data_IF_028229446154
#
_entry.id   IF_028229446154
#
_cell.length_a   1.000
_cell.length_b   1.000
_cell.length_c   1.000
_cell.angle_alpha   90.00
_cell.angle_beta   90.00
_cell.angle_gamma   90.00
#
_symmetry.space_group_name_H-M   'P 1'
#
loop_
_entity.id
_entity.type
_entity.pdbx_description
1 polymer ?
#
# COMPACT_ATOMS: atom_id res chain seq x y z
N UNK A 1 -22.92 22.37 2.48
CA UNK A 1 -21.71 22.05 2.20
C UNK A 1 -20.64 23.19 1.32
N UNK A 2 -19.44 23.25 1.83
CA UNK A 2 -18.42 23.95 1.11
C UNK A 2 -17.28 23.36 0.88
N UNK A 3 -17.25 23.55 0.11
CA UNK A 3 -15.74 23.41 -0.60
C UNK A 3 -14.40 24.00 -1.12
N UNK A 4 -13.52 23.59 -1.40
CA UNK A 4 -11.94 24.21 -1.47
C UNK A 4 -11.11 23.53 -1.60
N UNK A 5 -9.54 23.67 -2.85
CA UNK A 5 -8.64 23.52 -2.75
C UNK A 5 -8.09 22.90 -1.21
N UNK A 6 -7.59 22.18 -1.33
CA UNK A 6 -6.30 22.21 0.27
C UNK A 6 -5.12 22.32 -0.08
N UNK A 7 -3.99 22.68 0.44
CA UNK A 7 -2.45 23.37 0.19
C UNK A 7 -2.25 22.34 -0.47
N UNK A 8 -1.21 22.89 -1.92
CA UNK A 8 -0.42 21.95 -3.02
C UNK A 8 0.01 21.00 -1.62
N UNK A 9 0.50 20.22 -1.98
CA UNK A 9 1.25 18.99 -1.53
C UNK A 9 2.54 18.68 -2.46
N UNK A 10 3.52 18.79 -1.71
CA UNK A 10 4.56 18.03 -2.44
C UNK A 10 4.81 16.82 -1.91
N UNK A 11 4.82 15.87 -3.36
CA UNK A 11 4.79 14.28 -3.20
C UNK A 11 6.16 14.07 -4.34
N UNK A 12 7.30 13.84 -3.37
CA UNK A 12 8.84 13.79 -4.62
C UNK A 12 8.45 14.95 -5.36
N UNK A 13 8.86 14.94 -6.92
CA UNK A 13 8.88 16.16 -7.81
C UNK A 13 7.65 16.36 -8.43
N UNK A 14 6.49 15.47 -7.90
CA UNK A 14 5.18 16.25 -8.13
C UNK A 14 4.57 16.45 -7.09
N UNK A 15 3.93 17.80 -7.69
CA UNK A 15 2.96 18.54 -7.07
C UNK A 15 1.39 18.37 -7.01
N UNK A 16 0.59 18.13 -5.83
CA UNK A 16 -0.33 17.74 -5.78
C UNK A 16 -1.21 18.50 -5.13
N UNK A 17 -2.66 18.87 -5.50
CA UNK A 17 -3.43 19.59 -5.23
C UNK A 17 -4.88 18.57 -5.08
N UNK A 18 -5.16 19.20 -3.80
CA UNK A 18 -6.67 18.36 -3.84
C UNK A 18 -8.00 19.10 -3.57
N UNK A 19 -9.24 18.58 -4.08
CA UNK A 19 -10.19 19.04 -3.30
C UNK A 19 -10.23 18.81 -1.47
N UNK A 20 -10.94 19.89 -0.70
CA UNK A 20 -11.65 19.15 0.21
C UNK A 20 -12.64 19.83 0.50
N UNK A 21 -14.03 18.96 1.27
CA UNK A 21 -15.42 19.67 1.10
C UNK A 21 -15.93 19.33 2.64
N UNK A 22 -16.41 20.33 3.35
CA UNK A 22 -16.98 20.51 4.50
C UNK A 22 -18.82 20.42 4.53
N UNK A 23 -19.43 19.12 5.31
CA UNK A 23 -20.73 19.63 4.96
C UNK A 23 -20.70 20.27 6.47
N UNK A 24 -21.83 21.17 6.57
CA UNK A 24 -22.13 22.22 7.54
C UNK A 24 -23.50 21.60 7.97
N UNK A 25 -24.26 21.46 9.20
CA UNK A 25 -25.40 21.70 9.95
C UNK A 25 -26.12 22.81 9.65
N UNK A 26 -27.62 22.93 9.94
CA UNK A 26 -27.92 24.42 9.63
C UNK A 26 -27.23 25.28 10.61
N UNK A 27 -27.14 25.05 12.01
CA UNK A 27 -26.35 26.03 12.62
C UNK A 27 -24.97 26.32 12.01
N UNK A 28 -24.12 25.99 10.77
CA UNK A 28 -23.15 26.58 10.05
C UNK A 28 -22.02 25.24 10.98
N UNK A 29 -22.26 24.36 12.06
CA UNK A 29 -20.78 23.78 12.67
C UNK A 29 -20.51 22.38 11.88
N UNK A 30 -19.24 22.41 11.65
CA UNK A 30 -18.98 21.27 10.32
C UNK A 30 -19.50 19.54 10.99
N UNK A 31 -19.88 19.07 10.20
CA UNK A 31 -20.48 17.49 10.29
C UNK A 31 -19.46 16.77 10.13
N UNK A 32 -19.19 16.83 8.96
CA UNK A 32 -18.06 15.61 8.19
C UNK A 32 -17.22 16.13 6.98
N UNK A 33 -16.20 15.99 6.83
CA UNK A 33 -15.37 16.33 5.85
C UNK A 33 -14.85 15.06 4.88
N UNK A 34 -14.80 15.79 3.46
CA UNK A 34 -14.62 15.06 2.33
C UNK A 34 -13.45 15.46 1.78
N UNK A 35 -12.48 13.95 1.50
CA UNK A 35 -12.27 12.68 1.50
C UNK A 35 -12.51 12.54 3.45
N UNK A 36 -12.83 11.55 3.86
CA UNK A 36 -12.85 11.50 5.17
C UNK A 36 -11.33 10.84 5.65
N UNK A 37 -10.53 10.63 4.74
CA UNK A 37 -9.22 10.21 4.35
C UNK A 37 -8.21 11.18 3.47
N UNK A 38 -7.11 11.51 3.87
CA UNK A 38 -6.27 12.10 2.54
C UNK A 38 -5.23 11.23 2.23
N UNK A 39 -5.37 10.55 1.03
CA UNK A 39 -4.63 9.54 0.65
C UNK A 39 -3.25 9.90 0.58
N UNK A 40 -2.39 9.73 1.24
CA UNK A 40 -0.93 10.07 1.94
C UNK A 40 0.45 10.15 0.52
N UNK A 41 1.13 10.68 0.42
CA UNK A 41 1.75 10.14 -0.71
C UNK A 41 2.45 9.04 -1.15
N UNK A 42 2.73 8.92 -2.22
CA UNK A 42 3.20 7.85 -2.23
C UNK A 42 4.44 7.47 -1.60
N UNK A 43 4.87 6.71 -0.91
CA UNK A 43 6.05 6.32 -0.13
C UNK A 43 6.93 5.87 -0.90
N UNK A 44 7.96 6.65 -1.09
CA UNK A 44 8.91 6.02 -2.00
C UNK A 44 9.77 5.11 -1.39
N UNK A 45 10.34 5.17 0.06
CA UNK A 45 10.69 3.54 0.54
C UNK A 45 9.28 2.68 0.85
N UNK A 46 9.25 1.83 0.24
CA UNK A 46 8.37 0.54 1.22
C UNK A 46 9.29 -0.76 1.25
N UNK A 47 8.77 -1.55 2.17
CA UNK A 47 9.03 -2.81 2.77
C UNK A 47 8.16 -3.69 2.83
N UNK A 48 7.97 -4.62 2.11
CA UNK A 48 7.30 -5.93 1.93
C UNK A 48 7.69 -7.01 2.47
N UNK A 49 6.57 -6.87 3.17
CA UNK A 49 6.65 -8.81 3.85
C UNK A 49 5.93 -9.74 3.17
N UNK A 50 6.36 -11.01 2.49
CA UNK A 50 5.83 -11.77 2.20
C UNK A 50 5.90 -13.06 2.90
N UNK A 51 4.81 -13.81 3.48
CA UNK A 51 4.41 -14.76 4.22
C UNK A 51 3.97 -16.14 3.72
N UNK A 52 5.05 -17.29 3.19
CA UNK A 52 4.31 -18.32 2.70
C UNK A 52 4.14 -19.62 3.58
N UNK A 53 3.27 -20.26 2.87
CA UNK A 53 1.95 -21.07 3.95
C UNK A 53 3.81 -22.80 3.38
N UNK A 54 3.76 -23.31 4.09
CA UNK A 54 4.97 -24.08 3.93
C UNK A 54 3.65 -25.44 5.22
N UNK A 55 3.00 -25.46 5.26
CA UNK A 55 2.24 -26.80 5.98
C UNK A 55 2.02 -27.69 4.65
N UNK A 56 1.64 -29.09 5.46
CA UNK A 56 1.67 -30.21 4.33
C UNK A 56 0.10 -30.27 3.44
N UNK A 57 -0.85 -29.62 3.58
CA UNK A 57 -1.54 -29.80 2.68
C UNK A 57 -1.05 -28.95 1.47
N UNK A 58 -0.54 -27.92 0.90
CA UNK A 58 0.35 -27.75 -0.21
C UNK A 58 0.98 -28.84 -0.66
N UNK A 59 0.42 -29.34 -2.19
CA UNK A 59 1.42 -29.91 -2.79
C UNK A 59 2.75 -29.32 -2.69
N UNK A 60 3.73 -29.83 -3.48
CA UNK A 60 5.23 -29.66 -3.49
C UNK A 60 5.13 -29.20 -4.94
N UNK A 61 4.15 -29.29 -5.74
CA UNK A 61 4.60 -28.42 -7.24
C UNK A 61 3.84 -27.08 -7.13
N UNK A 62 2.64 -26.99 -5.62
CA UNK A 62 2.20 -25.69 -5.55
C UNK A 62 3.16 -24.49 -4.68
N UNK A 63 4.03 -25.39 -4.04
CA UNK A 63 5.47 -24.85 -2.74
C UNK A 63 6.19 -24.49 -4.12
N UNK A 64 6.31 -25.12 -4.69
CA UNK A 64 7.85 -24.54 -5.89
C UNK A 64 6.90 -23.75 -7.00
N UNK A 65 6.18 -23.89 -7.33
CA UNK A 65 5.28 -21.80 -7.68
C UNK A 65 5.32 -21.05 -6.76
N UNK A 66 4.70 -21.50 -5.26
CA UNK A 66 5.04 -19.99 -4.48
C UNK A 66 6.26 -19.52 -4.47
N UNK A 67 7.41 -20.50 -4.15
CA UNK A 67 8.93 -20.02 -4.01
C UNK A 67 9.17 -19.41 -5.55
N UNK A 68 8.60 -19.90 -6.96
CA UNK A 68 8.90 -18.98 -7.74
C UNK A 68 8.57 -17.52 -8.53
N UNK A 69 7.13 -17.45 -7.33
CA UNK A 69 6.58 -16.21 -7.53
C UNK A 69 7.06 -15.26 -6.71
N UNK A 70 7.65 -15.37 -5.32
CA UNK A 70 8.50 -14.87 -4.60
C UNK A 70 9.72 -14.51 -5.28
N UNK A 71 10.53 -15.58 -6.14
CA UNK A 71 11.61 -14.56 -6.35
C UNK A 71 11.35 -13.57 -7.90
N UNK A 72 10.16 -14.20 -8.59
CA UNK A 72 9.88 -12.71 -9.67
C UNK A 72 9.70 -11.78 -9.37
N UNK A 73 8.43 -11.39 -8.25
CA UNK A 73 8.42 -10.61 -7.64
C UNK A 73 9.69 -9.50 -6.82
N UNK A 74 10.67 -10.32 -6.00
CA UNK A 74 11.79 -9.64 -5.42
C UNK A 74 12.60 -9.17 -6.51
N UNK A 75 12.46 -9.94 -8.17
CA UNK A 75 13.38 -8.96 -8.97
C UNK A 75 12.91 -8.11 -9.77
N UNK A 76 11.49 -7.91 -9.74
CA UNK A 76 10.86 -6.74 -10.16
C UNK A 76 11.27 -5.24 -9.47
N UNK A 77 11.38 -5.91 -8.06
CA UNK A 77 11.82 -4.68 -7.24
C UNK A 77 13.16 -4.51 -6.85
N UNK A 78 13.90 -5.36 -7.68
CA UNK A 78 15.53 -4.84 -7.40
C UNK A 78 16.04 -3.79 -8.33
N UNK A 79 16.47 -2.90 -7.54
CA UNK A 79 16.75 -1.36 -7.89
C UNK A 79 16.15 -0.46 -7.70
N UNK A 80 14.61 -0.58 -6.95
CA UNK A 80 14.12 0.10 -6.51
C UNK A 80 13.88 0.09 -5.26
N UNK A 81 13.79 1.38 -5.14
CA UNK A 81 13.63 2.14 -2.94
C UNK A 81 12.50 0.90 -2.63
N UNK A 82 11.97 -0.20 -2.79
CA UNK A 82 11.25 -0.96 -2.17
C UNK A 82 12.32 -2.76 -2.30
N UNK A 83 12.31 -3.28 -0.73
CA UNK A 83 12.69 -3.87 -0.08
C UNK A 83 11.41 -4.80 0.13
N UNK A 84 11.84 -6.33 -0.58
CA UNK A 84 11.10 -7.55 -0.38
C UNK A 84 11.42 -8.33 0.64
N UNK A 85 10.99 -8.93 1.51
CA UNK A 85 11.22 -9.71 2.61
C UNK A 85 10.57 -11.07 2.48
N UNK A 86 11.13 -12.07 2.26
CA UNK A 86 10.23 -13.84 2.30
C UNK A 86 10.68 -14.36 3.40
N UNK A 87 9.83 -15.07 4.41
CA UNK A 87 9.58 -16.04 5.42
C UNK A 87 9.20 -17.02 5.05
N UNK A 88 9.87 -17.81 4.69
CA UNK A 88 9.41 -19.46 3.86
C UNK A 88 9.77 -20.27 5.28
N UNK A 89 8.40 -20.61 5.10
CA UNK A 89 8.12 -22.18 6.41
C UNK A 89 8.97 -23.16 5.21
N UNK A 90 10.33 -23.70 6.50
CA UNK A 90 10.80 -25.11 5.79
C UNK A 90 9.77 -26.05 5.97
N UNK A 91 9.76 -26.49 4.46
CA UNK A 91 8.93 -27.41 4.41
C UNK A 91 9.30 -29.06 4.99
N UNK A 92 8.94 -29.82 5.93
CA UNK A 92 9.39 -31.27 6.33
C UNK A 92 8.63 -32.05 5.78
N UNK A 93 9.13 -33.00 4.93
CA UNK A 93 8.71 -34.32 4.46
C UNK A 93 7.59 -33.97 3.72
#
# INVERSE_FOLDING_TARGET
>A
MVCGPTAPQLCGHNVHVRGSCVVLDPALQPLRRLPATTPECPRRRSDIAVLVDGSGSISRQDFSTMKNFMLEVMRRFQGTDTQVRGHGGHRRG
#
